data_IF_214264090202
#
_entry.id   IF_214264090202
#
_cell.length_a   1.000
_cell.length_b   1.000
_cell.length_c   1.000
_cell.angle_alpha   90.00
_cell.angle_beta   90.00
_cell.angle_gamma   90.00
#
_symmetry.space_group_name_H-M   'P 1'
#
loop_
_entity.id
_entity.type
_entity.pdbx_description
1 polymer ?
#
# COMPACT_ATOMS: atom_id res chain seq x y z
N UNK A 1 -30.01 27.45 3.51
CA UNK A 1 -30.19 26.51 2.23
C UNK A 1 -30.85 25.68 2.28
N UNK A 2 -31.93 25.58 1.74
CA UNK A 2 -32.72 24.70 1.72
C UNK A 2 -32.90 23.24 1.43
N UNK A 3 -32.98 22.34 2.45
CA UNK A 3 -33.03 21.11 1.12
C UNK A 3 -34.32 20.60 0.28
N UNK A 4 -34.11 20.22 -1.22
CA UNK A 4 -34.99 20.28 -2.18
C UNK A 4 -35.55 18.67 -2.26
N UNK A 5 -34.38 18.17 -2.13
CA UNK A 5 -34.65 16.52 -2.10
C UNK A 5 -33.45 15.60 -1.36
N UNK A 6 -34.24 14.46 -1.03
CA UNK A 6 -33.17 13.51 -0.14
C UNK A 6 -33.66 12.34 -1.54
N UNK A 7 -33.06 11.79 -1.68
CA UNK A 7 -33.58 10.15 -2.28
C UNK A 7 -33.56 8.93 -1.30
N UNK A 8 -34.55 8.58 -1.74
CA UNK A 8 -34.87 7.42 -0.53
C UNK A 8 -33.82 5.89 -0.54
N UNK A 9 -33.09 5.98 -1.76
CA UNK A 9 -32.17 4.61 -2.00
C UNK A 9 -31.00 5.24 -2.24
N UNK A 10 -30.28 4.51 -1.71
CA UNK A 10 -28.50 4.59 -1.65
C UNK A 10 -28.03 4.27 -3.06
N UNK A 11 -26.99 5.09 -3.54
CA UNK A 11 -26.17 4.46 -5.17
C UNK A 11 -25.01 2.94 -4.43
N UNK A 12 -24.55 2.38 -5.27
CA UNK A 12 -23.93 1.20 -5.61
C UNK A 12 -22.79 1.53 -3.92
N UNK A 13 -22.24 2.45 -3.99
CA UNK A 13 -21.48 2.71 -3.19
C UNK A 13 -21.81 3.13 -1.40
N UNK A 14 -23.52 3.31 -1.54
CA UNK A 14 -24.11 3.64 -0.26
C UNK A 14 -24.27 4.67 -0.15
N UNK A 15 -24.38 5.37 -0.97
CA UNK A 15 -24.35 7.12 -0.81
C UNK A 15 -25.92 7.60 -1.23
N UNK A 16 -26.44 8.67 -0.39
CA UNK A 16 -27.44 8.78 -0.80
C UNK A 16 -27.54 10.72 -1.23
N UNK A 17 -28.22 10.90 -2.12
CA UNK A 17 -28.17 12.14 -2.76
C UNK A 17 -28.80 12.90 -2.23
N UNK A 18 -28.36 14.25 -1.67
CA UNK A 18 -29.45 15.31 -0.75
C UNK A 18 -28.88 16.38 -2.32
N UNK A 19 -29.98 17.08 -2.42
CA UNK A 19 -30.50 18.18 -3.80
C UNK A 19 -30.61 19.45 -2.97
N UNK A 20 -30.13 20.67 -3.20
CA UNK A 20 -29.79 22.25 -2.12
C UNK A 20 -30.69 23.04 -3.77
N UNK A 21 -31.37 23.95 -2.55
CA UNK A 21 -31.85 24.87 -3.41
C UNK A 21 -31.18 25.83 -4.92
N UNK A 22 -29.75 25.87 -4.65
CA UNK A 22 -28.78 26.37 -5.33
C UNK A 22 -28.52 25.34 -6.45
N UNK A 23 -29.17 24.13 -6.62
CA UNK A 23 -28.95 23.36 -7.64
C UNK A 23 -27.34 22.35 -7.42
N UNK A 24 -26.89 22.56 -6.66
CA UNK A 24 -25.53 21.87 -5.50
C UNK A 24 -26.57 20.24 -4.87
N UNK A 25 -25.49 19.27 -4.93
CA UNK A 25 -25.92 17.87 -4.58
C UNK A 25 -25.01 17.61 -3.72
N UNK A 26 -24.88 17.12 -2.41
CA UNK A 26 -24.39 15.96 -1.87
C UNK A 26 -24.54 14.76 -1.92
N UNK A 27 -23.51 14.17 -1.52
CA UNK A 27 -23.29 12.61 -1.34
C UNK A 27 -23.02 12.15 -0.13
N UNK A 28 -24.26 11.34 0.77
CA UNK A 28 -24.17 11.39 2.00
C UNK A 28 -24.09 9.94 2.55
N UNK A 29 -23.62 9.55 3.43
CA UNK A 29 -23.91 8.08 4.13
C UNK A 29 -25.17 8.05 5.29
N UNK A 30 -25.65 7.42 5.41
CA UNK A 30 -26.92 7.10 6.27
C UNK A 30 -26.65 7.57 7.56
N UNK A 31 -25.30 7.34 8.49
CA UNK A 31 -25.10 8.32 9.48
C UNK A 31 -25.43 9.59 9.72
N UNK A 32 -24.50 10.33 8.04
CA UNK A 32 -24.65 11.78 8.14
C UNK A 32 -26.08 12.61 8.03
N UNK A 33 -26.41 11.30 7.56
CA UNK A 33 -28.47 11.74 7.39
C UNK A 33 -28.92 11.73 8.71
N UNK A 34 -28.58 10.60 9.34
CA UNK A 34 -29.28 10.66 10.57
C UNK A 34 -28.94 11.98 11.92
N UNK A 35 -27.44 11.85 12.06
CA UNK A 35 -26.65 12.32 12.77
C UNK A 35 -27.03 13.67 12.52
N UNK A 36 -27.83 14.74 11.84
CA UNK A 36 -28.13 15.87 11.14
C UNK A 36 -29.62 16.25 11.42
N UNK A 37 -30.16 14.54 11.00
CA UNK A 37 -31.40 14.44 10.81
C UNK A 37 -32.44 15.29 9.68
N UNK A 38 -31.46 14.70 8.78
CA UNK A 38 -32.39 15.54 7.61
C UNK A 38 -33.02 14.70 6.87
N UNK A 39 -33.87 15.84 6.27
CA UNK A 39 -34.91 15.62 5.21
C UNK A 39 -35.16 16.68 4.44
N UNK A 40 -36.42 16.10 3.44
CA UNK A 40 -36.72 17.13 2.14
C UNK A 40 -37.68 18.30 2.37
N UNK A 41 -37.19 19.32 2.63
CA UNK A 41 -37.62 21.21 2.62
C UNK A 41 -37.16 21.62 4.39
N UNK A 42 -35.92 20.38 4.99
CA UNK A 42 -35.22 21.04 6.09
C UNK A 42 -34.60 22.59 5.55
N UNK A 43 -34.73 23.54 6.55
CA UNK A 43 -33.94 24.62 6.37
C UNK A 43 -32.96 24.84 7.12
N UNK A 44 -31.40 24.86 6.55
CA UNK A 44 -29.97 24.87 7.12
C UNK A 44 -29.49 26.39 7.35
N UNK A 45 -29.30 26.74 8.90
CA UNK A 45 -28.39 28.10 8.58
C UNK A 45 -27.10 27.73 8.25
N UNK A 46 -26.03 28.74 8.20
CA UNK A 46 -24.52 29.12 7.44
C UNK A 46 -23.99 28.10 7.78
N UNK A 47 -24.29 28.25 9.27
CA UNK A 47 -23.46 27.33 10.41
C UNK A 47 -23.67 25.78 10.23
N UNK A 48 -24.77 25.79 10.42
CA UNK A 48 -25.24 24.17 9.90
C UNK A 48 -24.72 23.45 8.86
N UNK A 49 -24.66 24.28 7.77
CA UNK A 49 -24.64 24.06 5.76
C UNK A 49 -22.82 23.32 6.03
N UNK A 50 -22.30 24.79 6.85
CA UNK A 50 -21.11 24.13 7.39
C UNK A 50 -20.56 23.09 8.06
N UNK A 51 -20.85 23.30 8.72
CA UNK A 51 -20.76 21.70 9.72
C UNK A 51 -21.46 20.69 8.95
N UNK A 52 -22.14 20.50 8.19
CA UNK A 52 -22.41 19.23 7.48
C UNK A 52 -21.48 18.74 6.43
N UNK A 53 -21.01 19.75 5.31
CA UNK A 53 -20.21 19.61 4.72
C UNK A 53 -18.80 19.55 5.27
N UNK A 54 -18.33 19.88 6.46
CA UNK A 54 -17.50 19.15 7.15
C UNK A 54 -17.38 17.27 7.44
N UNK A 55 -18.61 17.34 7.82
CA UNK A 55 -19.12 15.78 8.37
C UNK A 55 -19.47 14.87 7.01
N UNK A 56 -19.90 15.55 6.19
CA UNK A 56 -19.54 15.08 4.79
C UNK A 56 -18.25 14.39 3.90
N UNK A 57 -17.30 15.55 3.87
CA UNK A 57 -15.94 15.39 3.86
C UNK A 57 -15.27 14.34 4.46
N UNK A 58 -15.54 14.63 5.93
CA UNK A 58 -14.62 13.62 7.09
C UNK A 58 -15.17 11.98 6.63
N UNK A 59 -17.00 11.82 6.32
CA UNK A 59 -17.40 10.11 6.13
C UNK A 59 -16.55 10.09 4.95
N UNK A 60 -16.47 10.84 3.83
CA UNK A 60 -15.92 10.09 2.56
C UNK A 60 -14.92 9.72 2.63
N UNK A 61 -13.98 10.51 3.12
CA UNK A 61 -12.49 10.04 3.49
C UNK A 61 -12.61 8.65 4.48
N UNK A 62 -13.13 8.76 5.48
CA UNK A 62 -13.31 7.13 6.35
C UNK A 62 -13.53 6.06 5.65
N UNK A 63 -14.96 6.11 4.99
CA UNK A 63 -15.58 5.17 4.01
C UNK A 63 -14.47 4.90 2.74
N UNK A 64 -13.93 5.56 1.73
CA UNK A 64 -12.77 5.27 1.14
C UNK A 64 -11.47 4.39 1.57
N UNK A 65 -11.15 5.37 3.16
CA UNK A 65 -10.12 4.47 3.81
C UNK A 65 -10.42 3.29 4.15
N UNK A 66 -11.52 2.43 4.35
CA UNK A 66 -11.76 1.31 4.88
C UNK A 66 -11.96 0.80 3.18
N UNK A 67 -12.39 1.00 2.45
CA UNK A 67 -12.51 0.63 0.88
C UNK A 67 -11.12 0.20 0.58
N UNK A 68 -10.01 0.97 0.86
CA UNK A 68 -8.99 0.68 0.21
C UNK A 68 -8.09 -0.53 1.24
N UNK A 69 -8.19 -0.16 2.69
CA UNK A 69 -7.86 -1.02 3.49
C UNK A 69 -7.83 -2.46 3.17
N UNK A 70 -9.45 -2.81 2.84
CA UNK A 70 -10.23 -3.90 2.71
C UNK A 70 -9.72 -4.83 1.49
N UNK A 71 -9.17 -3.92 0.39
CA UNK A 71 -8.71 -4.40 -0.91
C UNK A 71 -7.41 -4.78 -0.99
N UNK A 72 -6.52 -4.03 -0.49
CA UNK A 72 -5.14 -4.10 -0.11
C UNK A 72 -4.05 -4.34 1.53
N UNK A 73 -3.24 -4.13 1.55
CA UNK A 73 -2.17 -4.18 2.77
C UNK A 73 -1.64 -2.55 1.94
N UNK A 74 -1.44 -1.47 2.74
CA UNK A 74 -0.88 -0.29 2.58
C UNK A 74 -0.23 0.01 3.60
N UNK A 75 0.57 0.95 3.37
CA UNK A 75 0.65 1.89 4.67
C UNK A 75 0.16 2.72 5.16
N UNK A 76 0.20 3.61 6.53
CA UNK A 76 -0.13 4.67 6.62
C UNK A 76 -0.25 6.13 5.70
N UNK A 77 1.54 6.08 5.20
CA UNK A 77 1.50 7.17 4.34
C UNK A 77 0.74 6.79 2.86
N UNK A 78 0.81 5.56 2.67
CA UNK A 78 0.40 5.40 1.16
C UNK A 78 -1.38 5.31 1.50
N UNK A 79 -1.95 5.39 2.14
CA UNK A 79 -3.53 5.27 1.96
C UNK A 79 -3.46 6.94 2.15
N UNK A 80 -2.67 7.81 3.01
CA UNK A 80 -2.76 9.14 3.00
C UNK A 80 -3.23 9.08 1.56
N UNK A 81 -1.82 9.10 0.81
CA UNK A 81 -1.53 9.80 -0.39
C UNK A 81 -2.40 9.57 -1.84
N UNK A 82 -2.98 7.92 -1.52
CA UNK A 82 -4.01 7.57 -2.05
C UNK A 82 -5.21 8.24 -1.88
N UNK A 83 -5.72 8.70 -1.09
CA UNK A 83 -6.90 9.57 0.05
C UNK A 83 -6.84 10.66 -1.21
N UNK A 84 -5.91 11.52 -0.97
CA UNK A 84 -5.55 12.52 -1.48
C UNK A 84 -5.74 12.35 -3.06
N UNK A 85 -4.91 11.72 -3.91
CA UNK A 85 -4.92 11.14 -5.14
C UNK A 85 -6.41 11.01 -5.22
N UNK A 86 -6.91 11.01 -5.11
CA UNK A 86 -8.49 10.55 -5.25
C UNK A 86 -9.77 11.47 -5.00
N UNK A 87 -9.11 12.88 -5.09
CA UNK A 87 -9.43 14.23 -4.38
C UNK A 87 -10.23 14.07 -3.04
N UNK A 88 -9.88 13.38 -2.16
CA UNK A 88 -10.11 13.76 -0.31
C UNK A 88 -9.21 14.95 0.05
N UNK A 89 -9.78 15.51 0.73
CA UNK A 89 -8.81 17.38 1.39
C UNK A 89 -8.02 16.37 2.45
N UNK A 90 -6.89 17.09 2.18
CA UNK A 90 -5.56 16.20 2.87
C UNK A 90 -5.87 15.82 4.10
N UNK A 91 -6.44 17.08 5.31
CA UNK A 91 -6.87 16.88 6.82
C UNK A 91 -7.56 15.80 7.06
N UNK A 92 -8.54 15.74 6.04
CA UNK A 92 -9.20 14.61 6.20
C UNK A 92 -8.75 13.47 6.03
N UNK A 93 -7.44 13.62 4.79
CA UNK A 93 -6.99 12.08 4.79
C UNK A 93 -6.58 11.59 5.96
N UNK A 94 -5.27 12.58 6.43
CA UNK A 94 -4.96 11.94 7.70
C UNK A 94 -5.51 11.64 9.00
N UNK A 95 -6.61 12.68 9.39
CA UNK A 95 -7.86 11.91 10.30
C UNK A 95 -8.75 10.62 10.01
N UNK A 96 -8.61 10.59 8.84
CA UNK A 96 -8.92 9.01 8.40
C UNK A 96 -7.84 7.75 8.55
N UNK A 97 -6.73 7.87 8.23
CA UNK A 97 -5.65 7.19 8.33
C UNK A 97 -5.03 7.03 9.97
N UNK A 98 -5.39 8.15 11.00
CA UNK A 98 -5.55 8.11 12.63
C UNK A 98 -6.57 6.78 12.87
N UNK A 99 -7.80 7.71 12.25
CA UNK A 99 -8.88 6.98 13.24
C UNK A 99 -8.93 5.53 12.66
N UNK A 100 -8.39 5.23 11.64
CA UNK A 100 -7.75 3.53 11.10
C UNK A 100 -6.61 3.11 12.33
N UNK A 101 -5.83 3.72 11.90
CA UNK A 101 -5.04 2.96 13.24
C UNK A 101 -5.16 3.37 14.82
N UNK A 102 -5.91 3.85 15.21
CA UNK A 102 -6.80 3.75 16.36
C UNK A 102 -7.77 2.50 16.67
N UNK A 103 -8.25 2.23 15.16
CA UNK A 103 -8.70 0.82 15.78
C UNK A 103 -8.12 -0.41 14.83
N UNK A 104 -6.89 -0.26 15.05
CA UNK A 104 -5.62 -1.28 14.73
C UNK A 104 -6.01 -1.84 13.07
N UNK A 105 -6.77 -1.13 12.18
CA UNK A 105 -7.23 -1.55 10.98
C UNK A 105 -6.33 -1.30 9.84
N UNK A 106 -5.12 -0.36 10.01
CA UNK A 106 -3.91 0.10 9.69
C UNK A 106 -2.59 -0.76 10.53
N UNK A 107 -1.89 -1.04 10.29
CA UNK A 107 -0.53 -0.95 10.94
C UNK A 107 0.42 -1.59 10.06
N UNK A 108 1.58 -0.46 10.17
CA UNK A 108 3.00 -0.29 9.47
C UNK A 108 3.96 -1.44 9.93
N UNK A 109 4.13 -1.83 10.91
CA UNK A 109 4.92 -2.95 11.20
C UNK A 109 4.11 -4.42 10.52
N UNK A 110 3.33 -4.52 11.12
CA UNK A 110 2.58 -5.52 10.41
C UNK A 110 2.81 -5.46 8.78
N UNK A 111 2.58 -4.80 8.45
CA UNK A 111 2.62 -4.47 6.87
C UNK A 111 3.87 -4.91 6.03
N UNK A 112 4.66 -4.15 6.93
CA UNK A 112 6.28 -4.19 6.59
C UNK A 112 6.76 -5.70 6.91
N UNK A 113 5.96 -6.57 7.95
CA UNK A 113 6.25 -8.45 7.71
C UNK A 113 5.72 -9.07 6.71
N UNK A 114 4.38 -8.63 6.31
CA UNK A 114 3.82 -9.02 4.96
C UNK A 114 4.29 -8.90 4.13
N UNK A 115 5.05 -8.27 3.87
CA UNK A 115 5.87 -6.99 2.64
C UNK A 115 7.56 -8.32 2.39
N UNK A 116 8.28 -8.35 3.59
CA UNK A 116 9.30 -8.73 3.82
C UNK A 116 8.92 -10.30 3.70
N UNK A 117 7.85 -11.29 4.05
CA UNK A 117 7.20 -12.34 4.14
C UNK A 117 6.98 -12.62 2.65
N UNK A 118 6.16 -12.05 1.68
CA UNK A 118 6.05 -11.78 0.02
C UNK A 118 7.65 -11.67 -0.44
N UNK A 119 8.25 -11.26 -0.62
CA UNK A 119 9.62 -10.91 -0.96
C UNK A 119 10.22 -12.20 -0.55
N UNK A 120 10.74 -12.49 0.63
CA UNK A 120 11.31 -14.35 0.96
C UNK A 120 10.81 -14.78 -0.04
N UNK A 121 9.43 -15.15 -0.20
CA UNK A 121 9.06 -16.46 -1.19
C UNK A 121 8.81 -16.31 -2.33
N UNK A 122 9.44 -14.95 -3.04
CA UNK A 122 9.53 -14.63 -4.15
C UNK A 122 10.77 -14.90 -4.70
N UNK A 123 11.89 -15.13 -3.71
CA UNK A 123 13.27 -15.91 -3.78
C UNK A 123 13.93 -14.23 -4.03
N UNK A 124 13.36 -13.07 -3.18
CA UNK A 124 14.32 -11.89 -3.68
C UNK A 124 15.57 -11.58 -2.08
N UNK A 125 15.90 -11.46 -2.36
CA UNK A 125 17.21 -10.68 -1.72
C UNK A 125 16.99 -9.55 -0.74
N UNK A 126 17.60 -9.34 0.21
CA UNK A 126 17.39 -8.56 1.31
C UNK A 126 17.28 -7.24 0.50
N UNK A 127 18.40 -6.29 -0.15
CA UNK A 127 18.28 -5.30 -0.68
C UNK A 127 16.94 -5.12 -1.56
N UNK A 128 16.37 -6.11 -2.39
CA UNK A 128 15.65 -5.74 -3.37
C UNK A 128 14.03 -5.73 -2.24
N UNK A 129 13.93 -6.59 -0.75
CA UNK A 129 13.12 -6.24 0.11
C UNK A 129 13.27 -4.52 0.66
N UNK A 130 14.29 -4.48 1.23
CA UNK A 130 14.73 -2.70 1.42
C UNK A 130 13.89 -2.25 0.32
N UNK A 131 14.00 -2.28 -0.95
CA UNK A 131 13.25 -1.53 -2.21
C UNK A 131 12.38 -1.26 -2.20
N UNK A 132 11.16 -2.84 -2.11
CA UNK A 132 9.79 -2.83 -1.96
C UNK A 132 9.10 -1.78 -0.93
N UNK A 133 9.84 -2.21 0.49
CA UNK A 133 9.57 -1.49 1.46
C UNK A 133 9.24 0.30 1.78
N UNK A 134 10.65 0.76 0.88
CA UNK A 134 10.54 1.98 0.42
C UNK A 134 9.49 2.59 -0.83
N UNK A 135 9.37 1.59 -2.03
CA UNK A 135 8.15 1.65 -3.13
C UNK A 135 6.73 1.41 -2.10
N UNK A 136 6.80 1.05 -0.79
CA UNK A 136 5.70 0.76 -0.52
C UNK A 136 5.21 1.93 0.86
N UNK A 137 6.14 2.77 1.16
CA UNK A 137 6.14 4.00 2.12
C UNK A 137 6.12 3.46 3.30
N UNK A 138 6.58 2.46 3.89
CA UNK A 138 6.79 2.29 5.04
C UNK A 138 7.97 2.67 5.96
N UNK A 139 8.13 3.41 6.99
CA UNK A 139 8.30 3.94 7.71
C UNK A 139 9.89 3.50 7.81
N UNK A 140 11.24 3.99 7.96
CA UNK A 140 12.51 3.62 7.66
C UNK A 140 12.42 3.22 9.36
N UNK A 141 12.61 3.30 10.08
CA UNK A 141 12.90 2.96 11.42
C UNK A 141 12.09 1.62 11.90
N UNK A 142 11.50 1.20 10.80
CA UNK A 142 10.51 -0.09 10.85
C UNK A 142 11.07 -0.63 10.22
N UNK A 143 12.28 -0.93 9.39
CA UNK A 143 12.68 -1.86 8.26
C UNK A 143 13.63 -2.86 8.82
N UNK A 144 14.17 -2.43 9.58
CA UNK A 144 15.30 -3.40 10.23
C UNK A 144 14.93 -4.39 11.22
N UNK A 145 14.08 -3.90 11.83
CA UNK A 145 13.00 -4.96 12.83
C UNK A 145 12.35 -5.96 11.70
N UNK A 146 11.81 -5.48 10.74
CA UNK A 146 10.86 -6.62 9.92
C UNK A 146 11.88 -7.11 8.75
N UNK A 147 12.95 -6.92 8.74
CA UNK A 147 13.97 -7.77 8.01
C UNK A 147 15.32 -8.41 8.61
N UNK A 148 15.44 -8.16 10.24
CA UNK A 148 15.85 -9.38 11.64
C UNK A 148 16.14 -10.85 10.95
N UNK A 149 15.39 -11.39 10.88
CA UNK A 149 15.17 -12.61 10.23
C UNK A 149 15.22 -12.54 9.13
N UNK A 150 15.18 -12.26 8.35
CA UNK A 150 15.79 -12.21 6.95
C UNK A 150 16.43 -13.88 6.38
N UNK A 151 16.84 -14.80 5.97
CA UNK A 151 16.58 -16.19 5.92
C UNK A 151 17.53 -15.63 4.69
N UNK A 152 19.04 -16.87 4.67
CA UNK A 152 19.78 -16.96 3.44
C UNK A 152 19.04 -17.56 2.61
N UNK A 153 19.69 -17.11 1.06
CA UNK A 153 19.09 -17.53 -0.04
C UNK A 153 19.67 -18.05 -1.02
N UNK A 154 20.69 -18.62 0.03
CA UNK A 154 21.91 -18.99 -0.96
C UNK A 154 21.29 -20.44 -1.68
N UNK A 155 20.15 -21.13 -1.04
CA UNK A 155 19.69 -22.24 -1.79
C UNK A 155 18.88 -21.76 -3.28
N UNK A 156 18.01 -21.32 -2.96
CA UNK A 156 17.41 -20.78 -3.99
C UNK A 156 18.28 -19.71 -4.87
N UNK A 157 19.04 -19.36 -4.50
CA UNK A 157 20.35 -18.53 -5.59
C UNK A 157 20.56 -19.83 -6.84
N UNK A 158 20.94 -20.35 -5.75
CA UNK A 158 21.53 -22.10 -6.74
C UNK A 158 20.33 -22.82 -7.16
N UNK A 159 19.04 -23.18 -7.43
CA UNK A 159 18.13 -23.54 -7.76
C UNK A 159 18.29 -22.37 -8.89
N UNK A 160 17.89 -21.10 -8.80
CA UNK A 160 17.86 -20.31 -9.99
C UNK A 160 18.95 -20.65 -10.77
N UNK A 161 20.11 -20.31 -10.32
CA UNK A 161 21.16 -20.62 -11.52
C UNK A 161 20.98 -22.35 -11.91
N UNK A 162 20.69 -23.14 -11.27
CA UNK A 162 20.39 -24.93 -12.13
C UNK A 162 19.30 -24.51 -12.93
N UNK A 163 18.16 -23.55 -12.24
CA UNK A 163 17.38 -23.64 -13.40
C UNK A 163 17.52 -23.06 -14.86
N UNK A 164 17.94 -21.81 -14.87
CA UNK A 164 18.51 -20.88 -16.04
C UNK A 164 19.38 -21.27 -17.03
N UNK A 165 20.90 -21.90 -16.23
CA UNK A 165 22.32 -22.55 -16.84
C UNK A 165 21.53 -23.77 -17.42
N UNK A 166 21.22 -24.79 -16.53
CA UNK A 166 20.72 -25.79 -17.37
C UNK A 166 22.12 -26.95 -17.60
N UNK A 167 22.86 -27.09 -16.68
CA UNK A 167 24.51 -27.02 -17.11
C UNK A 167 25.36 -26.68 -17.82
N UNK A 168 24.73 -25.51 -18.43
CA UNK A 168 26.31 -24.76 -19.30
C UNK A 168 26.79 -23.83 -18.70
N UNK A 169 27.90 -24.12 -19.45
CA UNK A 169 29.26 -23.34 -18.74
C UNK A 169 29.38 -21.79 -19.85
N UNK A 170 28.14 -21.35 -20.80
CA UNK A 170 28.57 -20.61 -21.27
C UNK A 170 28.51 -19.37 -20.72
N UNK A 171 29.55 -18.43 -20.56
CA UNK A 171 30.05 -17.37 -20.48
C UNK A 171 28.59 -15.85 -20.13
N UNK A 172 28.17 -15.77 -21.38
CA UNK A 172 26.94 -14.94 -21.38
C UNK A 172 25.82 -15.79 -20.84
N UNK A 173 25.56 -16.58 -20.71
CA UNK A 173 24.65 -17.13 -20.13
C UNK A 173 24.27 -17.23 -18.65
N UNK A 174 25.50 -17.27 -17.99
CA UNK A 174 26.39 -17.03 -16.65
C UNK A 174 26.10 -15.56 -16.25
N UNK A 175 26.79 -14.70 -16.85
CA UNK A 175 26.72 -13.34 -16.86
C UNK A 175 25.09 -12.90 -16.82
N UNK A 176 23.87 -13.24 -17.79
CA UNK A 176 22.86 -12.77 -17.92
C UNK A 176 22.00 -13.37 -16.46
N UNK A 177 22.57 -14.80 -16.13
CA UNK A 177 22.12 -15.45 -14.75
C UNK A 177 22.51 -14.25 -13.56
N UNK A 178 23.38 -13.57 -13.26
CA UNK A 178 24.10 -13.24 -12.31
C UNK A 178 23.20 -11.48 -12.66
N UNK A 179 23.21 -10.95 -13.61
CA UNK A 179 22.43 -9.96 -13.46
C UNK A 179 21.22 -9.51 -13.51
N UNK A 180 20.76 -11.14 -13.58
CA UNK A 180 18.95 -11.72 -12.94
C UNK A 180 19.03 -11.09 -11.54
N UNK A 181 20.05 -11.92 -10.67
CA UNK A 181 19.80 -12.21 -9.36
C UNK A 181 20.32 -11.00 -8.62
N UNK A 182 20.80 -10.14 -9.12
CA UNK A 182 21.51 -8.85 -8.53
C UNK A 182 20.20 -7.75 -8.41
N UNK A 183 19.40 -8.04 -9.96
CA UNK A 183 18.30 -6.67 -10.31
C UNK A 183 17.11 -7.84 -9.02
N UNK A 184 17.37 -8.79 -8.71
CA UNK A 184 16.22 -8.98 -7.56
C UNK A 184 16.56 -9.33 -6.25
N UNK A 185 18.00 -8.13 -5.83
CA UNK A 185 19.03 -7.64 -5.01
C UNK A 185 19.18 -8.60 -4.13
N UNK A 186 19.91 -9.81 -4.57
CA UNK A 186 20.80 -10.33 -3.68
C UNK A 186 22.33 -10.09 -3.93
N UNK A 187 23.23 -10.26 -2.71
CA UNK A 187 24.32 -9.79 -2.93
C UNK A 187 25.40 -10.20 -3.80
N UNK A 188 26.56 -10.02 -5.01
CA UNK A 188 28.07 -10.69 -4.81
C UNK A 188 28.21 -12.11 -4.31
N UNK A 189 28.18 -11.82 -3.09
CA UNK A 189 29.10 -12.55 -1.87
C UNK A 189 28.11 -13.79 -2.18
N UNK A 190 26.87 -13.52 -1.94
CA UNK A 190 25.82 -14.60 -2.08
C UNK A 190 25.49 -15.26 -3.31
N UNK A 191 26.07 -14.95 -4.56
CA UNK A 191 25.71 -15.00 -5.91
C UNK A 191 27.00 -15.95 -6.09
N UNK A 192 27.96 -15.52 -5.76
CA UNK A 192 29.51 -16.49 -5.84
C UNK A 192 29.42 -17.53 -4.84
N UNK A 193 28.95 -17.48 -3.64
CA UNK A 193 28.92 -18.82 -2.57
C UNK A 193 28.09 -19.78 -3.63
N UNK A 194 27.00 -19.35 -4.15
CA UNK A 194 26.07 -20.73 -4.92
C UNK A 194 26.94 -21.03 -6.17
N UNK A 195 27.52 -19.78 -6.68
CA UNK A 195 28.07 -20.76 -8.06
C UNK A 195 29.66 -21.56 -7.66
N UNK A 196 30.21 -21.26 -6.63
CA UNK A 196 30.89 -21.70 -5.85
C UNK A 196 30.54 -23.44 -5.55
N UNK A 197 29.45 -23.39 -5.18
CA UNK A 197 28.39 -24.72 -4.65
C UNK A 197 28.05 -25.67 -6.11
N UNK A 198 27.99 -24.85 -7.50
CA UNK A 198 27.76 -25.64 -8.06
C UNK A 198 29.23 -26.31 -9.36
N UNK A 199 29.81 -25.78 -8.27
CA UNK A 199 30.99 -26.10 -9.38
C UNK A 199 31.37 -25.25 -10.63
N UNK A 200 31.23 -23.81 -10.65
CA UNK A 200 30.54 -23.27 -11.87
C UNK A 200 31.92 -22.12 -11.67
N UNK A 201 32.59 -21.58 -13.30
CA UNK A 201 32.95 -20.80 -12.97
C UNK A 201 33.09 -19.20 -12.01
N UNK A 202 33.97 -18.56 -11.40
CA UNK A 202 33.66 -17.38 -10.89
C UNK A 202 34.92 -16.16 -11.12
N UNK A 203 35.80 -16.29 -12.16
CA UNK A 203 36.66 -15.47 -12.68
C UNK A 203 36.43 -14.21 -13.04
N UNK A 204 34.50 -14.09 -13.68
CA UNK A 204 34.40 -13.23 -14.04
C UNK A 204 33.96 -11.81 -12.72
N UNK A 205 33.99 -11.92 -12.08
CA UNK A 205 33.34 -11.65 -10.86
C UNK A 205 34.74 -10.11 -10.02
N UNK A 206 34.40 -8.63 -10.35
CA UNK A 206 35.09 -8.22 -9.51
C UNK A 206 35.15 -8.18 -8.17
N UNK A 207 36.67 -8.26 -8.06
CA UNK A 207 36.61 -8.01 -6.25
C UNK A 207 35.80 -6.70 -5.37
N UNK A 208 35.39 -7.47 -4.63
CA UNK A 208 34.43 -6.24 -3.62
C UNK A 208 35.87 -5.40 -3.25
N UNK A 209 35.91 -3.82 -3.63
CA UNK A 209 36.26 -3.15 -2.86
C UNK A 209 35.73 -3.12 -1.35
#
# INVERSE_FOLDING_TARGET
MRIEYLKTAPDRMGRYTLGLEDGSKLLLYRQTIEDFGLYTGLELTQEQYKRLLAAVSEMSAKMRAVRIVSAANVSKKDLENRLVQKGEDPAQARKAVSWLSELHLIDDSATAETIVRACIAKGYGRSRARQVLYEKRIPRELWEAALEDYPDQTEKIADFLRAKLKGSQDPKLQKKAIDALLRRGHSYGAIRQALSELSLDTDDFPEEE
#
